data_IF_324399889679
#
_entry.id   IF_324399889679
#
_cell.length_a   1.000
_cell.length_b   1.000
_cell.length_c   1.000
_cell.angle_alpha   90.00
_cell.angle_beta   90.00
_cell.angle_gamma   90.00
#
_symmetry.space_group_name_H-M   'P 1'
#
loop_
_entity.id
_entity.type
_entity.pdbx_description
1 polymer ?
#
# COMPACT_ATOMS: atom_id res chain seq x y z
N UNK A 1 -14.06 -7.42 -9.04
CA UNK A 1 -12.99 -7.17 -9.64
C UNK A 1 -12.06 -6.13 -8.42
N UNK A 2 -10.75 -6.90 -8.37
CA UNK A 2 -9.85 -5.97 -7.89
C UNK A 2 -9.47 -4.60 -8.28
N UNK A 3 -9.54 -3.79 -7.66
CA UNK A 3 -9.09 -2.95 -8.17
C UNK A 3 -7.33 -2.01 -7.49
N UNK A 4 -7.08 -2.44 -6.33
CA UNK A 4 -5.94 -2.52 -5.64
C UNK A 4 -5.82 -3.77 -5.13
N UNK A 5 -4.55 -4.98 -5.10
CA UNK A 5 -3.86 -5.56 -4.46
C UNK A 5 -2.46 -5.54 -4.33
N UNK A 6 -2.50 -5.11 -2.90
CA UNK A 6 -1.76 -5.52 -2.18
C UNK A 6 -1.05 -6.36 -1.78
N UNK A 7 0.51 -6.72 -1.93
CA UNK A 7 1.31 -7.92 -1.03
C UNK A 7 2.13 -7.82 -0.55
N UNK A 8 2.19 -7.87 0.82
CA UNK A 8 3.51 -8.31 1.83
C UNK A 8 4.32 -7.04 1.30
N UNK A 9 3.64 -5.32 1.52
CA UNK A 9 3.94 -4.13 1.23
C UNK A 9 4.85 -3.59 2.55
N UNK A 10 5.97 -3.87 2.47
CA UNK A 10 6.92 -2.94 3.27
C UNK A 10 7.55 -2.02 2.79
N UNK A 11 7.80 -0.67 4.22
CA UNK A 11 8.05 0.48 3.87
C UNK A 11 8.71 0.79 4.95
N UNK A 12 10.10 1.48 4.78
CA UNK A 12 10.89 1.71 6.48
C UNK A 12 11.77 3.37 5.53
N UNK A 13 11.68 3.66 6.70
CA UNK A 13 12.20 5.50 6.87
C UNK A 13 13.33 5.40 7.91
N UNK A 14 14.51 5.29 7.23
CA UNK A 14 15.87 5.00 8.14
C UNK A 14 15.62 3.50 9.06
N UNK A 15 15.29 3.78 10.50
CA UNK A 15 15.17 2.27 10.83
C UNK A 15 13.83 2.52 11.57
N UNK A 16 12.69 3.32 10.90
CA UNK A 16 11.55 3.32 11.48
C UNK A 16 10.65 2.73 10.19
N UNK A 17 10.04 1.66 10.87
CA UNK A 17 9.32 0.34 9.90
C UNK A 17 7.43 1.04 10.05
N UNK A 18 7.53 1.55 8.95
CA UNK A 18 5.91 2.03 8.89
C UNK A 18 5.17 1.41 8.25
N UNK A 19 5.21 -0.13 7.20
CA UNK A 19 4.96 -1.04 6.90
C UNK A 19 4.88 -2.10 7.22
N UNK A 20 4.68 -3.42 7.87
CA UNK A 20 5.50 -4.63 7.75
C UNK A 20 5.10 -5.88 6.82
N UNK A 21 4.82 -6.53 6.01
CA UNK A 21 4.41 -7.35 4.84
C UNK A 21 2.74 -6.95 5.39
N UNK A 22 2.12 -5.43 4.77
CA UNK A 22 0.97 -4.93 4.93
C UNK A 22 0.49 -5.72 3.50
N UNK A 23 -0.82 -6.51 3.93
CA UNK A 23 -1.58 -6.80 2.66
C UNK A 23 -2.83 -6.34 2.64
N UNK A 24 -3.52 -5.99 0.92
CA UNK A 24 -4.75 -5.31 1.16
C UNK A 24 -5.33 -5.64 -0.08
N UNK A 25 -6.54 -5.85 0.24
CA UNK A 25 -7.43 -6.55 -1.21
C UNK A 25 -8.58 -5.03 -1.02
N UNK A 26 -9.00 -4.25 -2.22
CA UNK A 26 -9.68 -3.66 -2.81
C UNK A 26 -10.41 -3.69 -4.32
N UNK A 27 -12.18 -3.93 -3.40
CA UNK A 27 -12.83 -4.24 -5.09
C UNK A 27 -13.37 -3.05 -5.49
N UNK A 28 -13.91 -3.22 -6.54
CA UNK A 28 -14.33 -2.28 -7.00
C UNK A 28 -15.89 -2.15 -6.92
N UNK A 29 -16.06 -0.48 -6.08
CA UNK A 29 -17.29 -0.47 -5.64
C UNK A 29 -17.31 -0.34 -4.43
N UNK A 30 -16.16 -0.91 -3.32
CA UNK A 30 -15.98 -1.15 -1.68
C UNK A 30 -15.26 0.93 -1.69
N UNK A 31 -15.50 1.17 -0.33
CA UNK A 31 -14.89 1.97 0.27
C UNK A 31 -14.18 1.92 1.54
N UNK A 32 -13.00 2.42 1.46
CA UNK A 32 -12.10 1.70 1.87
C UNK A 32 -11.80 3.17 2.80
N UNK A 33 -11.22 3.32 4.29
CA UNK A 33 -10.89 4.20 5.17
C UNK A 33 -9.87 3.57 5.81
N UNK A 34 -8.70 4.50 6.15
CA UNK A 34 -7.24 4.67 6.63
C UNK A 34 -7.73 4.98 7.82
N UNK A 35 -7.51 4.38 9.19
CA UNK A 35 -8.09 4.72 10.18
C UNK A 35 -6.38 4.34 10.96
N UNK A 36 -6.24 5.33 11.80
CA UNK A 36 -5.25 5.80 13.11
C UNK A 36 -3.88 6.92 13.50
N UNK A 37 -3.02 6.73 14.50
CA UNK A 37 -2.55 7.77 14.63
C UNK A 37 -1.74 8.74 13.73
N UNK A 38 -1.24 9.77 14.20
CA UNK A 38 -0.10 10.65 12.99
C UNK A 38 1.16 9.59 13.22
N UNK A 39 1.78 9.74 11.90
CA UNK A 39 2.75 8.77 11.08
C UNK A 39 2.33 6.80 11.01
N UNK A 40 1.38 7.02 11.29
CA UNK A 40 1.36 5.25 11.05
C UNK A 40 1.08 4.62 9.97
N UNK A 41 1.38 5.40 8.60
CA UNK A 41 1.71 5.04 7.55
C UNK A 41 0.58 4.89 6.52
N UNK A 42 -0.53 5.97 7.12
CA UNK A 42 -1.54 5.78 5.87
C UNK A 42 -1.37 6.41 4.92
N UNK A 43 -0.98 8.15 5.11
CA UNK A 43 -0.26 8.56 3.64
C UNK A 43 0.61 8.03 3.26
N UNK A 44 1.31 7.25 3.55
CA UNK A 44 2.89 6.70 2.95
C UNK A 44 2.35 5.70 2.44
N UNK A 45 0.94 4.52 2.64
CA UNK A 45 0.11 3.87 2.12
C UNK A 45 -0.46 4.10 0.60
N UNK A 46 -1.30 5.55 0.94
CA UNK A 46 -1.97 6.49 -0.52
C UNK A 46 -0.59 6.34 -1.18
N UNK A 47 0.43 6.80 -0.79
CA UNK A 47 1.53 7.46 -1.76
C UNK A 47 1.39 6.49 -2.75
N UNK A 48 1.67 4.94 -2.09
CA UNK A 48 2.30 3.76 -2.86
C UNK A 48 1.10 3.22 -3.72
N UNK A 49 0.14 3.31 -3.20
CA UNK A 49 -1.20 2.85 -4.34
C UNK A 49 -1.26 3.68 -5.39
N UNK A 50 -1.15 5.16 -5.34
CA UNK A 50 -1.20 6.30 -5.67
C UNK A 50 0.57 6.26 -7.09
N UNK A 51 1.06 5.39 -6.76
CA UNK A 51 2.40 5.24 -7.40
C UNK A 51 3.21 6.60 -7.56
N UNK A 52 3.39 6.92 -6.62
CA UNK A 52 3.61 8.82 -6.06
C UNK A 52 5.83 7.85 -5.10
N UNK A 53 5.21 6.71 -4.24
CA UNK A 53 5.78 6.28 -3.95
C UNK A 53 5.80 4.41 -3.97
N UNK A 54 7.14 4.10 -4.20
CA UNK A 54 7.71 2.87 -4.12
C UNK A 54 8.18 2.08 -2.65
N UNK A 55 7.52 0.94 -2.25
CA UNK A 55 7.28 0.73 -1.13
C UNK A 55 8.92 -0.10 -1.14
N UNK A 56 9.80 -0.42 -0.09
CA UNK A 56 11.31 -1.15 0.36
C UNK A 56 10.59 -2.65 -0.35
N UNK A 57 9.21 -3.50 -0.61
CA UNK A 57 9.75 -4.81 -0.72
C UNK A 57 8.06 -5.20 -0.97
N UNK A 58 7.39 -6.47 -1.32
CA UNK A 58 6.56 -6.36 -1.59
C UNK A 58 5.52 -5.94 -3.55
N UNK A 59 4.47 -6.36 -3.76
CA UNK A 59 3.99 -6.56 -4.66
C UNK A 59 2.71 -5.53 -4.86
N UNK A 60 2.65 -4.58 -5.91
CA UNK A 60 1.46 -3.66 -6.68
C UNK A 60 0.82 -4.14 -7.47
N UNK A 61 -0.35 -4.31 -7.36
CA UNK A 61 -1.17 -4.24 -8.31
C UNK A 61 -2.44 -3.72 -8.40
N UNK A 62 -2.99 -2.67 -9.42
CA UNK A 62 -3.53 -1.72 -9.91
C UNK A 62 -4.80 -2.20 -11.23
N UNK A 63 -5.97 -2.06 -10.65
CA UNK A 63 -6.91 -2.22 -12.03
C UNK A 63 -6.77 -3.72 -12.89
N UNK A 64 -6.08 -4.58 -12.10
CA UNK A 64 -5.60 -5.76 -12.57
C UNK A 64 -3.41 -5.63 -13.39
N UNK A 65 -3.35 -4.39 -13.41
CA UNK A 65 -1.90 -4.33 -13.67
C UNK A 65 -0.80 -4.26 -13.17
N UNK A 66 0.31 -5.32 -12.98
CA UNK A 66 1.39 -5.34 -11.92
C UNK A 66 2.06 -4.05 -12.07
N UNK A 67 2.41 -3.95 -10.87
CA UNK A 67 3.40 -2.29 -10.72
C UNK A 67 4.33 -2.94 -9.82
N UNK A 68 5.76 -3.78 -10.13
CA UNK A 68 6.17 -4.61 -9.75
C UNK A 68 7.74 -4.13 -10.36
N UNK A 69 8.84 -3.49 -9.44
CA UNK A 69 10.20 -3.83 -9.61
C UNK A 69 11.12 -4.48 -9.26
#
# INVERSE_FOLDING_TARGET
MTVVNLKDISTRFGTHEVHRGLSLVVEKGERLALVGGSGCGKSVLLSEIALLRQPDAGDIQLFGLSFNH
#
